data_IF_603985122852
#
_entry.id   IF_603985122852
#
_cell.length_a   1.000
_cell.length_b   1.000
_cell.length_c   1.000
_cell.angle_alpha   90.00
_cell.angle_beta   90.00
_cell.angle_gamma   90.00
#
_symmetry.space_group_name_H-M   'P 1'
#
loop_
_entity.id
_entity.type
_entity.pdbx_description
1 polymer ?
#
# COMPACT_ATOMS: atom_id res chain seq x y z
N UNK A 1 15.97 -10.43 5.76
CA UNK A 1 15.01 -11.06 5.81
C UNK A 1 14.05 -9.97 4.88
N UNK A 2 13.41 -10.88 4.02
CA UNK A 2 13.12 -9.96 2.20
C UNK A 2 11.63 -10.05 2.86
N UNK A 3 10.64 -8.42 3.01
CA UNK A 3 9.57 -8.25 2.94
C UNK A 3 9.22 -8.43 1.43
N UNK A 4 8.14 -8.60 0.91
CA UNK A 4 7.76 -7.90 -0.66
C UNK A 4 5.68 -8.14 -0.39
N UNK A 5 5.45 -7.72 -1.59
CA UNK A 5 4.14 -7.53 -1.96
C UNK A 5 3.81 -8.94 -2.65
N UNK A 6 2.53 -9.68 -2.11
CA UNK A 6 2.06 -10.80 -2.83
C UNK A 6 0.47 -10.12 -3.56
N UNK A 7 0.46 -10.61 -4.59
CA UNK A 7 -1.43 -10.26 -4.98
C UNK A 7 -2.12 -11.13 -4.56
N UNK A 8 -3.09 -10.68 -3.97
CA UNK A 8 -4.30 -11.83 -3.43
C UNK A 8 -5.19 -12.02 -4.40
N UNK A 9 -5.28 -10.99 -5.46
CA UNK A 9 -5.86 -10.54 -6.57
C UNK A 9 -5.94 -10.02 -7.59
N UNK A 10 -6.62 -10.67 -8.69
CA UNK A 10 -6.63 -9.91 -10.18
C UNK A 10 -6.43 -8.51 -9.99
N UNK A 11 -5.82 -7.46 -10.85
CA UNK A 11 -6.08 -6.33 -10.80
C UNK A 11 -7.57 -5.55 -11.84
N UNK A 12 -8.22 -4.99 -10.85
CA UNK A 12 -9.20 -4.24 -11.32
C UNK A 12 -9.12 -3.36 -12.09
N UNK A 13 -10.02 -3.10 -13.14
CA UNK A 13 -10.22 -1.94 -14.01
C UNK A 13 -11.28 -1.62 -13.73
N UNK A 14 -11.51 0.18 -13.19
CA UNK A 14 -12.63 0.99 -12.82
C UNK A 14 -13.45 1.33 -14.09
N UNK A 15 -14.63 1.93 -14.37
CA UNK A 15 -15.41 2.13 -15.40
C UNK A 15 -14.59 3.66 -15.67
N UNK A 16 -14.20 4.17 -14.94
CA UNK A 16 -13.93 5.89 -15.05
C UNK A 16 -12.41 5.79 -15.00
N UNK A 17 -11.62 4.41 -15.70
CA UNK A 17 -10.12 3.92 -16.26
C UNK A 17 -9.29 4.17 -14.78
N UNK A 18 -9.90 4.12 -13.73
CA UNK A 18 -9.33 3.55 -12.19
C UNK A 18 -8.86 2.50 -12.18
N UNK A 19 -7.98 1.69 -11.46
CA UNK A 19 -7.21 0.70 -10.88
C UNK A 19 -7.27 0.07 -9.73
N UNK A 20 -7.30 -1.29 -9.19
CA UNK A 20 -8.07 -1.41 -7.75
C UNK A 20 -6.91 -3.31 -7.53
N UNK A 21 -6.37 -3.06 -6.72
CA UNK A 21 -5.54 -4.35 -6.41
C UNK A 21 -5.21 -4.50 -4.93
N UNK A 22 -5.34 -5.94 -4.91
CA UNK A 22 -5.40 -6.34 -2.95
C UNK A 22 -3.93 -7.43 -2.90
N UNK A 23 -2.92 -7.29 -1.68
CA UNK A 23 -1.86 -7.95 -2.30
C UNK A 23 -1.29 -7.86 -0.35
N UNK A 24 -1.04 -9.33 -0.01
CA UNK A 24 -0.63 -9.45 1.21
C UNK A 24 0.68 -9.10 1.46
N UNK A 25 1.08 -8.43 2.49
CA UNK A 25 2.54 -8.40 2.92
C UNK A 25 3.42 -9.41 3.32
N UNK A 26 4.44 -10.00 2.70
CA UNK A 26 4.58 -11.57 2.71
C UNK A 26 6.35 -11.24 3.15
N UNK A 27 6.66 -11.95 4.09
CA UNK A 27 8.00 -12.11 4.53
C UNK A 27 8.77 -13.43 4.13
N UNK A 28 10.20 -13.65 3.74
CA UNK A 28 9.91 -14.74 3.19
C UNK A 28 8.96 -16.01 3.07
N UNK A 29 8.18 -15.50 2.27
CA UNK A 29 7.01 -16.14 1.65
C UNK A 29 5.93 -16.53 2.68
N UNK A 30 5.94 -16.27 4.13
CA UNK A 30 4.68 -16.26 5.07
C UNK A 30 3.61 -14.90 5.21
N UNK A 31 2.48 -14.54 4.97
CA UNK A 31 1.73 -13.74 5.24
C UNK A 31 2.30 -13.02 6.69
N UNK A 32 2.39 -11.44 6.99
CA UNK A 32 2.53 -11.02 7.78
C UNK A 32 1.42 -9.74 7.95
N UNK A 33 0.50 -9.34 7.12
CA UNK A 33 -0.02 -8.00 7.04
C UNK A 33 -0.80 -8.56 5.67
N UNK A 34 -0.91 -6.87 5.23
CA UNK A 34 -1.95 -6.64 3.87
C UNK A 34 -2.11 -5.24 3.72
N UNK A 35 -1.81 -4.94 2.07
CA UNK A 35 -2.19 -3.23 1.53
C UNK A 35 -3.17 -3.91 0.27
N UNK A 36 -3.64 -2.40 0.60
CA UNK A 36 -4.97 -2.64 -1.05
C UNK A 36 -4.20 -0.95 -1.57
N UNK A 37 -4.45 -0.98 -3.10
CA UNK A 37 -4.32 -0.07 -3.87
C UNK A 37 -4.98 -0.03 -4.93
N UNK A 38 -5.23 1.55 -5.05
CA UNK A 38 -6.09 2.13 -5.85
C UNK A 38 -5.76 3.05 -6.51
N UNK A 39 -6.30 3.34 -7.59
CA UNK A 39 -6.19 5.03 -8.22
C UNK A 39 -7.11 5.87 -7.39
N UNK A 40 -6.98 7.23 -6.98
CA UNK A 40 -8.09 7.82 -6.56
C UNK A 40 -8.73 8.91 -7.59
N UNK A 41 -10.23 8.38 -6.90
CA UNK A 41 -11.34 8.50 -7.49
C UNK A 41 -11.78 10.15 -7.92
N UNK A 42 -11.29 10.92 -7.03
CA UNK A 42 -11.29 12.30 -7.49
C UNK A 42 -10.32 13.27 -7.81
N UNK A 43 -8.55 12.78 -7.81
CA UNK A 43 -7.66 13.57 -8.10
C UNK A 43 -7.18 12.44 -9.45
N UNK A 44 -7.73 11.66 -10.26
CA UNK A 44 -7.70 11.24 -11.34
C UNK A 44 -6.48 9.65 -11.13
N UNK A 45 -6.41 9.35 -12.39
CA UNK A 45 -6.12 7.90 -12.53
C UNK A 45 -4.41 8.00 -12.44
N UNK A 46 -3.74 9.47 -12.58
CA UNK A 46 -2.89 9.69 -12.42
C UNK A 46 -2.30 9.78 -10.83
N UNK A 47 -2.48 9.34 -9.94
CA UNK A 47 -2.76 9.37 -8.71
C UNK A 47 -3.00 8.33 -8.10
N UNK A 48 -2.66 7.87 -7.43
CA UNK A 48 -2.26 6.07 -6.69
C UNK A 48 -2.70 6.90 -5.15
N UNK A 49 -3.60 5.82 -4.50
CA UNK A 49 -4.22 5.20 -3.42
C UNK A 49 -3.44 4.12 -2.49
N UNK A 50 -3.34 4.52 -1.20
CA UNK A 50 -3.08 3.41 -0.34
C UNK A 50 -4.56 3.14 0.19
N UNK A 51 -4.81 2.83 0.08
CA UNK A 51 -6.76 2.27 0.92
C UNK A 51 -6.60 2.42 2.14
N UNK A 52 -5.67 0.95 2.58
CA UNK A 52 -5.19 0.40 3.54
C UNK A 52 -3.40 -0.43 4.09
N UNK A 53 -3.44 0.36 4.81
CA UNK A 53 -2.13 -0.90 5.24
C UNK A 53 -2.00 -1.29 6.27
N UNK A 54 -2.03 -2.50 6.66
CA UNK A 54 -1.92 -3.34 7.98
C UNK A 54 -0.72 -4.38 8.13
N UNK A 55 -0.15 -4.55 9.33
CA UNK A 55 0.74 -5.20 9.71
C UNK A 55 0.46 -6.04 10.99
N UNK A 56 0.05 -7.38 10.66
CA UNK A 56 -0.10 -8.34 12.16
C UNK A 56 1.03 -7.75 13.28
N UNK A 57 0.26 -7.77 14.22
CA UNK A 57 0.51 -6.96 15.50
C UNK A 57 2.17 -7.76 16.16
N UNK A 58 2.63 -9.25 15.85
CA UNK A 58 3.56 -9.88 16.16
C UNK A 58 4.88 -9.61 15.31
N UNK A 59 4.45 -9.07 14.07
CA UNK A 59 5.53 -8.17 12.97
C UNK A 59 5.84 -7.05 12.70
N UNK A 60 5.35 -5.90 13.57
CA UNK A 60 5.41 -4.72 13.86
C UNK A 60 6.89 -4.44 14.41
N UNK A 61 7.29 -3.22 13.97
CA UNK A 61 8.68 -2.93 14.62
C UNK A 61 9.91 -3.49 13.86
N UNK A 62 9.75 -3.77 13.12
CA UNK A 62 10.72 -4.67 12.14
C UNK A 62 10.99 -4.10 11.13
N UNK A 63 9.94 -2.54 10.89
CA UNK A 63 10.45 -2.28 8.97
C UNK A 63 9.48 -2.72 8.28
N UNK A 64 8.54 -3.31 8.50
CA UNK A 64 7.95 -4.24 7.50
C UNK A 64 6.78 -3.03 7.04
N UNK A 65 6.14 -2.70 7.60
CA UNK A 65 5.44 -1.25 7.31
C UNK A 65 5.72 -0.30 6.14
N UNK A 66 7.29 -0.20 6.95
CA UNK A 66 8.24 1.19 5.82
C UNK A 66 8.11 0.67 4.25
N UNK A 67 8.90 -0.82 4.58
CA UNK A 67 9.17 -1.89 2.92
C UNK A 67 7.92 -1.99 2.21
N UNK A 68 6.60 -2.23 2.85
CA UNK A 68 5.19 -2.30 2.10
C UNK A 68 4.64 -0.90 1.73
N UNK A 69 4.66 0.02 2.25
CA UNK A 69 4.42 1.51 1.60
C UNK A 69 5.32 2.14 0.48
N UNK A 70 6.98 1.38 0.79
CA UNK A 70 7.81 1.68 -0.61
C UNK A 70 7.48 0.60 -1.57
N UNK A 71 6.73 -0.35 -1.40
CA UNK A 71 6.86 -1.70 -2.70
C UNK A 71 5.14 -1.34 -3.35
N UNK A 72 4.76 -0.76 -2.07
CA UNK A 72 3.27 -0.12 -2.88
C UNK A 72 3.47 1.20 -3.68
N UNK A 73 4.24 1.93 -3.47
CA UNK A 73 4.69 2.67 -4.39
C UNK A 73 5.39 2.13 -5.65
N UNK A 74 6.06 1.85 -5.53
CA UNK A 74 6.71 0.85 -6.82
C UNK A 74 5.46 0.12 -7.32
N UNK A 75 4.55 -0.57 -7.43
CA UNK A 75 3.44 -0.85 -7.71
C UNK A 75 2.35 0.54 -8.71
N UNK A 76 2.18 1.25 -7.82
CA UNK A 76 1.76 2.66 -8.09
C UNK A 76 2.28 2.91 -9.31
N UNK A 77 3.54 3.07 -9.42
CA UNK A 77 4.61 3.87 -10.42
C UNK A 77 4.04 3.06 -11.81
N UNK A 78 4.15 1.41 -11.42
CA UNK A 78 3.83 0.62 -12.75
C UNK A 78 2.73 1.13 -13.51
N UNK A 79 1.62 0.75 -12.72
CA UNK A 79 0.30 2.23 -12.66
C UNK A 79 0.16 3.50 -13.44
N UNK A 80 1.73 3.89 -13.89
CA UNK A 80 1.60 5.20 -14.35
C UNK A 80 1.17 6.23 -13.35
N UNK A 81 0.97 5.86 -11.94
CA UNK A 81 0.86 7.15 -10.91
C UNK A 81 1.99 7.73 -11.04
N UNK A 82 2.44 9.49 -10.49
CA UNK A 82 2.73 9.97 -10.23
C UNK A 82 2.82 11.17 -9.08
N UNK A 83 1.36 10.62 -8.35
CA UNK A 83 1.55 10.95 -6.97
C UNK A 83 0.84 9.55 -5.97
N UNK A 84 1.24 9.51 -5.14
CA UNK A 84 0.66 9.01 -4.17
C UNK A 84 -0.10 9.67 -3.02
N UNK A 85 -1.20 9.08 -2.24
CA UNK A 85 -1.80 9.89 -1.08
C UNK A 85 -2.54 8.66 -0.23
N UNK A 86 -2.91 9.31 0.95
CA UNK A 86 -2.91 8.26 1.75
C UNK A 86 -3.70 9.11 2.67
N UNK A 87 -4.69 8.48 3.72
CA UNK A 87 -5.40 8.81 4.60
C UNK A 87 -4.87 8.14 6.04
N UNK A 88 -4.24 9.31 7.29
CA UNK A 88 -3.79 8.31 8.65
C UNK A 88 -4.81 9.21 9.12
N UNK A 89 -5.60 8.32 10.28
CA UNK A 89 -6.17 8.35 11.56
C UNK A 89 -5.18 9.62 12.64
N UNK A 90 -5.94 10.34 12.84
CA UNK A 90 -4.95 11.69 13.39
C UNK A 90 -4.41 11.11 14.58
N UNK A 91 -4.99 9.82 15.56
CA UNK A 91 -4.86 8.80 16.73
C UNK A 91 -3.71 7.51 16.32
N UNK A 92 -3.40 7.62 15.19
CA UNK A 92 -2.28 6.91 14.99
C UNK A 92 -1.11 6.82 14.57
N UNK A 93 -0.36 7.36 15.78
CA UNK A 93 1.21 8.05 15.95
C UNK A 93 1.73 7.28 15.25
N UNK A 94 2.24 6.13 15.30
CA UNK A 94 3.21 5.25 14.51
C UNK A 94 2.89 5.50 13.12
N UNK A 95 1.86 5.86 12.58
CA UNK A 95 1.36 5.27 10.89
C UNK A 95 1.48 7.41 10.53
N UNK A 96 1.40 7.99 11.39
CA UNK A 96 1.75 9.42 10.92
C UNK A 96 3.25 9.94 10.59
N UNK A 97 3.90 8.99 11.93
CA UNK A 97 5.40 9.19 11.98
C UNK A 97 6.51 8.73 10.87
N UNK A 98 5.40 7.41 10.10
CA UNK A 98 5.38 6.40 9.23
C UNK A 98 5.56 7.21 7.88
N UNK A 99 4.23 7.80 7.52
CA UNK A 99 3.69 8.73 6.54
C UNK A 99 4.63 10.25 6.28
N UNK A 100 4.99 10.29 7.57
CA UNK A 100 6.12 12.13 7.42
C UNK A 100 7.89 11.50 7.43
N UNK A 101 8.00 10.46 7.43
CA UNK A 101 9.72 9.97 7.30
C UNK A 101 9.53 9.14 5.77
N UNK A 102 8.45 9.37 4.88
CA UNK A 102 8.97 8.57 3.12
C UNK A 102 8.83 9.91 2.43
#
# INVERSE_FOLDING_TARGET
MTTTLRPTTPERHTDDGGRARSYEVCVNSRPVGSVRLTTDARLGPSTGRIEYLHIDAADRHRGRGTVAALAAEEVLRGWRCTRLVASVPAQAATALGLAAAL
#
